data_IF_592983147682
#
_entry.id   IF_592983147682
#
_cell.length_a   1.000
_cell.length_b   1.000
_cell.length_c   1.000
_cell.angle_alpha   90.00
_cell.angle_beta   90.00
_cell.angle_gamma   90.00
#
_symmetry.space_group_name_H-M   'P 1'
#
loop_
_entity.id
_entity.type
_entity.pdbx_description
1 polymer ?
#
# COMPACT_ATOMS: atom_id res chain seq x y z
N UNK A 1 -6.01 -66.42 -39.25
CA UNK A 1 -4.73 -65.95 -38.46
C UNK A 1 -4.64 -64.27 -39.52
N UNK A 2 -5.55 -63.46 -39.53
CA UNK A 2 -5.31 -62.11 -39.98
C UNK A 2 -5.22 -60.75 -39.25
N UNK A 3 -4.78 -59.91 -39.58
CA UNK A 3 -4.50 -59.10 -38.95
C UNK A 3 -4.95 -57.49 -38.84
N UNK A 4 -5.20 -57.43 -37.74
CA UNK A 4 -5.41 -56.03 -37.43
C UNK A 4 -5.07 -55.06 -38.32
N UNK A 5 -5.70 -54.32 -39.22
CA UNK A 5 -5.13 -52.91 -39.77
C UNK A 5 -6.25 -51.99 -40.00
N UNK A 6 -7.11 -51.57 -38.86
CA UNK A 6 -8.18 -50.58 -39.19
C UNK A 6 -8.09 -49.98 -37.66
N UNK A 7 -7.02 -49.80 -36.88
CA UNK A 7 -6.99 -49.08 -35.12
C UNK A 7 -6.33 -47.86 -36.01
N UNK A 8 -5.59 -47.69 -36.67
CA UNK A 8 -4.30 -46.64 -36.79
C UNK A 8 -4.74 -45.40 -37.41
N UNK A 9 -5.98 -45.19 -38.52
CA UNK A 9 -5.94 -43.70 -38.88
C UNK A 9 -7.04 -43.16 -37.58
N UNK A 10 -7.90 -43.99 -36.74
CA UNK A 10 -9.06 -43.17 -36.01
C UNK A 10 -8.50 -42.70 -34.76
N UNK A 11 -6.75 -43.07 -34.25
CA UNK A 11 -5.95 -42.84 -33.42
C UNK A 11 -5.28 -41.51 -33.35
N UNK A 12 -5.03 -41.49 -34.48
CA UNK A 12 -4.15 -40.28 -35.34
C UNK A 12 -5.30 -38.71 -34.82
N UNK A 13 -6.51 -39.19 -35.27
CA UNK A 13 -7.82 -38.33 -35.41
C UNK A 13 -7.76 -37.08 -33.91
N UNK A 14 -8.24 -38.11 -33.23
CA UNK A 14 -8.42 -37.93 -31.44
C UNK A 14 -7.33 -37.47 -31.14
N UNK A 15 -5.85 -37.77 -31.66
CA UNK A 15 -4.66 -36.60 -30.79
C UNK A 15 -4.81 -35.33 -31.33
N UNK A 16 -4.95 -34.94 -32.63
CA UNK A 16 -5.41 -33.50 -33.49
C UNK A 16 -6.80 -33.42 -32.57
N UNK A 17 -7.65 -33.75 -32.51
CA UNK A 17 -8.23 -33.09 -31.71
C UNK A 17 -8.38 -32.83 -30.45
N UNK A 18 -7.34 -33.02 -29.13
CA UNK A 18 -7.03 -32.65 -28.25
C UNK A 18 -5.95 -31.43 -28.51
N UNK A 19 -5.48 -31.37 -29.68
CA UNK A 19 -4.28 -29.94 -29.86
C UNK A 19 -5.10 -28.44 -29.86
N UNK A 20 -6.24 -29.09 -30.58
CA UNK A 20 -7.05 -27.92 -30.75
C UNK A 20 -8.18 -27.25 -29.74
N UNK A 21 -7.98 -28.13 -28.36
CA UNK A 21 -8.78 -27.73 -27.41
C UNK A 21 -7.86 -26.60 -26.37
N UNK A 22 -6.53 -26.98 -26.71
CA UNK A 22 -5.34 -25.56 -26.10
C UNK A 22 -5.23 -24.31 -26.37
N UNK A 23 -6.17 -23.79 -26.36
CA UNK A 23 -5.75 -22.27 -26.17
C UNK A 23 -7.49 -21.28 -25.64
N UNK A 24 -7.86 -22.20 -24.58
CA UNK A 24 -8.72 -20.87 -24.22
C UNK A 24 -7.69 -19.55 -23.83
N UNK A 25 -8.35 -18.51 -24.80
CA UNK A 25 -7.93 -17.55 -24.57
C UNK A 25 -7.26 -16.90 -22.72
N UNK A 26 -6.94 -16.91 -22.31
CA UNK A 26 -6.88 -15.72 -21.27
C UNK A 26 -7.40 -14.74 -21.63
N UNK A 27 -8.76 -14.67 -21.73
CA UNK A 27 -9.55 -13.47 -21.59
C UNK A 27 -9.72 -12.53 -20.37
N UNK A 28 -9.32 -11.88 -20.55
CA UNK A 28 -9.64 -10.59 -19.60
C UNK A 28 -8.96 -11.15 -18.11
N UNK A 29 -7.81 -11.13 -17.70
CA UNK A 29 -7.20 -11.15 -16.51
C UNK A 29 -6.75 -9.49 -16.77
N UNK A 30 -7.17 -8.22 -15.64
CA UNK A 30 -6.77 -7.19 -15.62
C UNK A 30 -5.18 -7.10 -15.69
N UNK A 31 -4.54 -6.90 -16.40
CA UNK A 31 -3.42 -6.88 -16.23
C UNK A 31 -2.54 -5.59 -16.05
N UNK A 32 -1.52 -5.16 -15.03
CA UNK A 32 -1.16 -4.15 -14.73
C UNK A 32 -0.38 -3.34 -16.12
N UNK A 33 -1.04 -2.15 -15.74
CA UNK A 33 -0.07 -1.41 -17.02
C UNK A 33 1.33 -0.56 -16.28
N UNK A 34 2.34 -0.65 -16.74
CA UNK A 34 3.63 0.04 -16.28
C UNK A 34 3.14 1.54 -16.52
N UNK A 35 4.07 2.18 -16.32
CA UNK A 35 4.27 3.88 -16.33
C UNK A 35 4.89 4.47 -15.72
N UNK A 36 5.49 5.92 -16.14
CA UNK A 36 6.70 6.49 -16.08
C UNK A 36 6.56 6.83 -14.30
N UNK A 37 8.20 6.81 -14.05
CA UNK A 37 7.28 7.46 -12.39
C UNK A 37 8.48 8.01 -11.58
N UNK A 38 8.24 8.53 -10.91
CA UNK A 38 9.83 8.70 -9.61
C UNK A 38 9.52 8.74 -8.31
N UNK A 39 10.56 8.06 -7.30
CA UNK A 39 10.83 7.52 -6.21
C UNK A 39 9.75 6.37 -5.45
N UNK A 40 9.84 6.49 -4.55
CA UNK A 40 9.10 5.60 -3.21
C UNK A 40 8.48 6.91 -2.32
N UNK A 41 7.08 6.16 -1.52
CA UNK A 41 6.86 6.42 -0.49
C UNK A 41 7.38 5.84 0.88
N UNK A 42 8.25 6.78 1.72
CA UNK A 42 8.31 6.78 3.30
C UNK A 42 7.94 7.71 3.85
N UNK A 43 8.24 7.74 5.11
CA UNK A 43 8.48 9.00 6.36
C UNK A 43 9.69 9.57 6.34
N UNK A 44 10.26 10.37 6.21
CA UNK A 44 11.72 10.82 6.75
C UNK A 44 11.57 11.36 7.97
N UNK A 45 11.11 11.08 9.08
CA UNK A 45 11.07 10.71 10.26
C UNK A 45 11.62 9.12 10.62
N UNK A 46 11.14 8.20 9.89
CA UNK A 46 11.36 6.40 10.32
C UNK A 46 12.58 6.15 9.25
N UNK A 47 12.93 7.24 8.14
CA UNK A 47 13.83 6.44 6.77
C UNK A 47 14.98 6.11 7.46
N UNK A 48 15.43 6.40 8.23
CA UNK A 48 16.96 6.01 8.97
C UNK A 48 16.66 4.21 9.42
N UNK A 49 15.82 3.94 9.59
CA UNK A 49 15.90 2.44 9.62
C UNK A 49 15.18 1.72 9.19
N UNK A 50 13.83 1.83 8.13
CA UNK A 50 13.28 1.44 7.25
C UNK A 50 14.06 1.11 5.73
N UNK A 51 14.70 2.08 5.75
CA UNK A 51 15.85 2.48 4.37
C UNK A 51 14.92 2.42 2.77
N UNK A 52 13.84 2.42 3.59
CA UNK A 52 13.12 2.50 1.78
C UNK A 52 13.81 3.63 0.67
N UNK A 53 14.31 4.51 1.46
CA UNK A 53 14.69 5.81 0.21
C UNK A 53 15.67 5.44 -0.47
N UNK A 54 16.67 4.11 0.04
CA UNK A 54 17.73 3.36 -0.86
C UNK A 54 17.43 2.64 -1.94
N UNK A 55 16.50 2.15 -1.54
CA UNK A 55 15.59 0.68 -2.50
C UNK A 55 15.92 1.44 -4.43
N UNK A 56 15.99 0.82 -4.96
CA UNK A 56 16.25 0.69 -6.80
C UNK A 56 15.38 -0.05 -7.42
N UNK A 57 15.89 0.22 -8.66
CA UNK A 57 14.77 -0.52 -10.11
C UNK A 57 13.57 -0.75 -9.85
N UNK A 58 13.20 1.12 -9.07
CA UNK A 58 12.04 1.05 -8.99
C UNK A 58 10.56 0.48 -10.43
N UNK A 59 9.41 0.19 -10.62
CA UNK A 59 8.83 -0.01 -11.13
C UNK A 59 7.27 0.87 -10.95
N UNK A 60 6.95 1.41 -12.02
CA UNK A 60 5.23 2.32 -11.30
C UNK A 60 4.58 1.61 -11.99
N UNK A 61 3.10 1.19 -11.72
CA UNK A 61 2.03 0.93 -12.40
C UNK A 61 1.15 2.16 -12.57
N UNK A 62 0.05 2.00 -13.33
CA UNK A 62 -0.74 2.77 -13.52
C UNK A 62 -1.60 2.40 -12.57
N UNK A 63 -2.45 3.71 -11.58
CA UNK A 63 -3.34 3.05 -10.39
C UNK A 63 -4.24 3.23 -11.26
N UNK A 64 -5.22 2.50 -10.15
CA UNK A 64 -6.86 1.57 -10.39
C UNK A 64 -7.19 2.56 -9.24
N UNK A 65 -8.41 2.30 -9.27
CA UNK A 65 -9.58 2.26 -7.95
C UNK A 65 -9.47 1.13 -6.95
N UNK A 66 -9.85 1.24 -6.08
CA UNK A 66 -9.36 0.24 -4.87
C UNK A 66 -9.90 -1.15 -4.94
N UNK A 67 -11.11 -1.05 -5.32
CA UNK A 67 -11.39 -2.27 -5.55
C UNK A 67 -10.80 -3.37 -6.99
N UNK A 68 -10.81 -2.47 -7.75
CA UNK A 68 -9.96 -2.75 -9.14
C UNK A 68 -8.33 -3.18 -8.74
N UNK A 69 -7.50 -3.01 -7.75
CA UNK A 69 -6.44 -3.20 -7.24
C UNK A 69 -6.26 -4.11 -6.81
N UNK A 70 -7.83 -4.63 -5.21
CA UNK A 70 -7.84 -5.94 -5.22
C UNK A 70 -7.59 -6.99 -5.82
N UNK A 71 -8.36 -6.63 -7.10
CA UNK A 71 -8.22 -8.22 -8.19
C UNK A 71 -6.92 -8.22 -8.67
N UNK A 72 -6.40 -7.10 -8.90
CA UNK A 72 -4.77 -7.76 -9.47
C UNK A 72 -3.96 -7.63 -8.19
N UNK A 73 -3.73 -7.21 -7.52
CA UNK A 73 -2.61 -6.62 -6.90
C UNK A 73 -2.09 -8.39 -6.07
N UNK A 74 -0.57 -8.09 -6.00
CA UNK A 74 -0.08 -9.45 -5.35
C UNK A 74 -0.66 -10.36 -4.11
N UNK A 75 -0.96 -11.40 -4.68
CA UNK A 75 -1.61 -12.82 -2.96
C UNK A 75 -0.92 -11.99 -1.90
N UNK A 76 0.23 -11.68 -1.86
CA UNK A 76 1.06 -11.71 -0.39
C UNK A 76 0.02 -10.13 -0.25
N UNK A 77 0.16 -9.10 -0.67
CA UNK A 77 -0.38 -7.70 -0.27
C UNK A 77 -1.86 -7.84 -0.02
N UNK A 78 -2.75 -8.54 -0.88
CA UNK A 78 -4.01 -9.02 -0.65
C UNK A 78 -4.56 -9.80 1.01
N UNK A 79 -3.74 -10.51 1.52
CA UNK A 79 -4.17 -10.98 2.82
C UNK A 79 -3.38 -10.01 3.76
N UNK A 80 -2.53 -9.43 3.53
CA UNK A 80 -1.97 -8.37 4.73
C UNK A 80 -2.74 -6.96 4.56
N UNK A 81 -3.91 -6.77 4.06
CA UNK A 81 -4.75 -5.74 4.41
C UNK A 81 -6.57 -5.57 4.37
N UNK A 82 -7.26 -4.87 4.91
CA UNK A 82 -8.72 -5.19 5.17
C UNK A 82 -9.09 -3.65 4.68
N UNK A 83 -9.68 -3.28 3.48
CA UNK A 83 -9.81 -2.01 2.67
C UNK A 83 -10.87 -1.24 4.27
N UNK A 84 -10.62 -0.02 4.17
CA UNK A 84 -11.24 0.75 5.11
C UNK A 84 -12.71 1.02 4.15
N UNK A 85 -13.81 1.11 5.14
CA UNK A 85 -14.96 1.87 4.77
C UNK A 85 -14.48 3.18 4.75
N UNK A 86 -15.30 3.84 3.51
CA UNK A 86 -15.06 5.59 3.57
C UNK A 86 -16.05 6.28 4.29
N UNK A 87 -16.85 5.90 4.61
CA UNK A 87 -18.03 5.71 5.69
C UNK A 87 -17.76 5.87 7.25
N UNK A 88 -16.29 5.32 7.11
CA UNK A 88 -15.50 5.47 8.91
C UNK A 88 -14.73 6.35 9.09
N UNK A 89 -14.65 6.81 7.67
CA UNK A 89 -13.63 8.27 8.11
C UNK A 89 -14.09 9.39 8.45
N UNK A 90 -13.34 10.81 8.88
CA UNK A 90 -13.76 11.51 9.66
C UNK A 90 -14.12 12.79 9.18
N UNK A 91 -13.84 12.42 7.70
CA UNK A 91 -14.42 13.55 6.79
C UNK A 91 -15.14 12.48 5.34
N UNK A 92 -15.53 13.43 4.41
CA UNK A 92 -16.67 12.75 3.19
C UNK A 92 -15.07 12.41 2.15
N UNK A 93 -15.32 11.52 1.83
CA UNK A 93 -14.16 10.84 0.37
C UNK A 93 -15.11 10.98 -1.02
N UNK A 94 -14.57 11.97 -1.29
CA UNK A 94 -14.48 11.98 -3.21
C UNK A 94 -13.78 11.85 -4.12
N UNK A 95 -12.46 10.97 -3.13
CA UNK A 95 -11.78 10.36 -4.30
C UNK A 95 -10.90 9.09 -4.30
N UNK A 96 -11.09 8.04 -4.29
CA UNK A 96 -9.85 6.54 -3.52
C UNK A 96 -9.31 6.17 -4.88
N UNK A 97 -8.12 6.13 -4.92
CA UNK A 97 -7.04 5.48 -5.48
C UNK A 97 -6.07 4.41 -5.26
N UNK A 98 -6.17 3.68 -5.76
CA UNK A 98 -4.75 2.92 -5.39
C UNK A 98 -3.48 2.54 -5.98
N UNK A 99 -2.35 2.84 -5.72
CA UNK A 99 -0.99 2.23 -6.24
C UNK A 99 -0.14 1.29 -6.15
N UNK A 100 -0.07 0.52 -6.80
CA UNK A 100 1.29 -0.71 -7.09
C UNK A 100 2.31 0.15 -7.26
N UNK A 101 3.54 -0.41 -6.72
CA UNK A 101 4.78 0.24 -6.94
C UNK A 101 5.74 -1.17 -6.66
N UNK A 102 6.69 -1.75 -7.15
CA UNK A 102 8.04 -2.69 -7.26
C UNK A 102 9.01 -2.20 -6.95
N UNK A 103 9.95 -2.35 -5.85
CA UNK A 103 11.48 -2.16 -5.96
C UNK A 103 12.24 -2.98 -5.30
N UNK A 104 13.31 -2.96 -5.22
CA UNK A 104 14.61 -4.10 -4.96
C UNK A 104 15.25 -3.00 -3.53
N UNK A 105 15.68 -3.85 -2.75
CA UNK A 105 17.02 -3.45 -1.86
C UNK A 105 18.16 -3.97 -2.11
N UNK A 106 19.10 -3.27 -1.92
CA UNK A 106 20.81 -3.31 -2.75
C UNK A 106 21.06 -4.85 -3.25
N UNK A 107 20.52 -6.05 -2.30
CA UNK A 107 20.52 -6.88 -2.41
C UNK A 107 19.01 -8.57 -2.21
N UNK A 108 18.24 -7.48 -2.02
CA UNK A 108 16.61 -8.48 -1.83
C UNK A 108 16.16 -8.58 -2.83
N UNK A 109 15.38 -9.93 -2.87
CA UNK A 109 14.10 -9.95 -3.81
C UNK A 109 13.02 -8.85 -3.95
N UNK A 110 12.50 -8.84 -5.11
CA UNK A 110 11.35 -7.73 -5.84
C UNK A 110 10.36 -7.49 -4.39
N UNK A 111 10.30 -6.65 -3.83
CA UNK A 111 9.17 -6.22 -2.86
C UNK A 111 7.99 -5.32 -3.93
N UNK A 112 7.05 -5.68 -2.76
CA UNK A 112 5.78 -4.40 -3.43
C UNK A 112 5.16 -3.73 -2.49
N UNK A 113 4.72 -2.41 -2.66
CA UNK A 113 4.97 -1.46 -2.14
C UNK A 113 2.84 -0.99 -2.76
N UNK A 114 2.44 -0.95 -1.77
CA UNK A 114 0.90 -0.56 -2.37
C UNK A 114 0.30 1.06 -1.85
N UNK A 115 -0.17 1.66 -1.82
CA UNK A 115 -0.78 2.74 -1.24
C UNK A 115 -2.09 3.09 -1.66
N UNK A 116 -2.90 2.72 -0.66
CA UNK A 116 -4.46 3.11 -0.65
C UNK A 116 -4.81 4.71 -0.35
N UNK A 117 -5.11 5.45 -1.22
CA UNK A 117 -5.71 6.87 -0.48
C UNK A 117 -7.39 7.11 -1.07
N UNK A 118 -7.63 8.02 0.27
CA UNK A 118 -8.98 8.47 0.64
C UNK A 118 -8.70 9.80 0.72
N UNK A 119 -9.72 10.59 0.00
CA UNK A 119 -9.24 12.11 -0.10
C UNK A 119 -10.52 13.17 -0.42
N UNK A 120 -10.91 13.80 -0.04
CA UNK A 120 -11.33 14.89 0.28
C UNK A 120 -11.04 16.61 -0.43
N UNK A 121 -11.26 16.67 -1.55
CA UNK A 121 -11.09 17.47 -2.71
C UNK A 121 -11.95 18.94 -2.12
N UNK A 122 -11.33 19.86 -2.09
CA UNK A 122 -12.24 21.01 -1.91
C UNK A 122 -13.13 21.64 -3.05
N UNK A 123 -13.79 22.66 -3.42
CA UNK A 123 -14.74 22.82 -5.06
C UNK A 123 -13.35 23.83 -5.80
N UNK A 124 -11.93 23.94 -5.40
CA UNK A 124 -10.87 24.35 -5.78
C UNK A 124 -10.14 23.13 -6.52
N UNK A 125 -10.23 21.95 -6.33
CA UNK A 125 -9.80 20.34 -6.65
C UNK A 125 -8.58 20.20 -5.62
N UNK A 126 -8.63 21.29 -4.45
CA UNK A 126 -7.35 20.99 -3.28
C UNK A 126 -7.58 19.79 -2.59
N UNK A 127 -6.64 19.21 -2.21
CA UNK A 127 -6.65 18.25 -0.93
C UNK A 127 -6.51 18.84 -0.07
N UNK A 128 -8.00 18.69 0.92
CA UNK A 128 -8.12 19.57 1.85
C UNK A 128 -8.10 18.47 3.13
N UNK A 129 -8.55 17.23 2.82
CA UNK A 129 -8.49 16.19 4.02
C UNK A 129 -7.97 15.14 3.06
N UNK A 130 -6.97 14.07 3.58
CA UNK A 130 -6.48 12.46 3.52
C UNK A 130 -6.47 11.78 4.49
N UNK A 131 -6.59 10.28 4.17
CA UNK A 131 -5.97 9.24 4.53
C UNK A 131 -5.57 8.15 3.87
N UNK A 132 -4.06 8.40 4.03
CA UNK A 132 -3.32 7.69 3.15
C UNK A 132 -2.44 6.44 3.54
N UNK A 133 -2.76 5.06 3.37
CA UNK A 133 -2.02 4.32 4.21
C UNK A 133 -1.16 3.32 2.91
N UNK A 134 -0.23 3.73 3.04
CA UNK A 134 1.48 2.54 2.33
C UNK A 134 1.20 1.19 2.99
N UNK A 135 1.49 0.06 2.98
CA UNK A 135 1.88 -1.74 2.79
C UNK A 135 3.01 -1.82 2.28
N UNK A 136 4.14 -1.70 2.49
CA UNK A 136 5.14 -2.49 2.07
C UNK A 136 5.80 -3.84 2.25
N UNK A 137 6.10 -4.57 1.32
CA UNK A 137 6.52 -5.87 1.96
C UNK A 137 7.92 -5.28 2.30
N UNK A 138 8.18 -6.11 3.64
CA UNK A 138 9.77 -6.46 4.22
C UNK A 138 10.06 -7.21 5.12
N UNK A 139 10.77 -8.20 4.93
CA UNK A 139 10.89 -9.29 5.35
C UNK A 139 11.17 -9.25 7.18
N UNK A 140 12.29 -8.24 7.45
CA UNK A 140 12.73 -7.99 8.46
C UNK A 140 12.04 -6.88 9.21
N UNK A 141 11.37 -6.83 10.30
CA UNK A 141 11.39 -5.74 11.03
C UNK A 141 12.12 -4.60 11.24
N UNK A 142 11.95 -3.37 11.00
CA UNK A 142 12.79 -2.30 10.45
C UNK A 142 12.94 -1.15 11.81
N UNK A 143 11.99 -1.73 12.65
CA UNK A 143 11.62 -0.76 14.00
C UNK A 143 12.17 -1.47 14.99
N UNK A 144 12.85 -2.56 14.68
CA UNK A 144 13.75 -3.61 15.71
C UNK A 144 15.31 -2.98 16.12
N UNK A 145 15.73 -2.08 14.57
CA UNK A 145 16.73 -1.22 14.75
C UNK A 145 16.48 -0.13 15.65
N UNK A 146 15.82 0.64 16.41
CA UNK A 146 15.75 1.55 17.58
C UNK A 146 14.50 1.58 17.99
N UNK A 147 15.07 1.95 19.91
CA UNK A 147 14.16 1.90 20.59
C UNK A 147 13.15 3.05 20.14
N UNK A 148 12.16 3.25 20.06
CA UNK A 148 11.17 3.88 20.15
C UNK A 148 10.50 4.25 21.70
N UNK A 149 10.19 3.50 22.48
CA UNK A 149 9.70 3.11 23.60
C UNK A 149 9.57 4.48 24.22
N UNK A 150 10.95 5.21 24.42
CA UNK A 150 11.45 5.94 25.71
C UNK A 150 10.91 7.27 24.80
N UNK A 151 11.26 7.05 23.34
CA UNK A 151 10.73 8.59 23.04
C UNK A 151 9.46 9.39 22.91
N UNK A 152 9.40 10.27 23.34
CA UNK A 152 8.05 11.13 23.84
C UNK A 152 8.04 12.31 22.36
N UNK A 153 9.01 12.45 21.78
CA UNK A 153 8.79 13.46 21.01
C UNK A 153 9.66 13.55 19.56
N UNK A 154 9.49 13.88 18.33
CA UNK A 154 10.18 13.69 17.27
C UNK A 154 11.29 14.84 17.63
N UNK A 155 12.19 14.98 16.08
CA UNK A 155 13.38 16.05 16.05
C UNK A 155 12.81 17.26 15.93
N UNK A 156 11.35 17.55 15.90
CA UNK A 156 10.89 18.74 15.29
C UNK A 156 10.42 19.25 16.86
N UNK A 157 9.91 18.27 18.12
CA UNK A 157 9.33 18.42 19.35
C UNK A 157 7.57 18.06 18.97
N UNK A 158 7.33 17.76 17.81
CA UNK A 158 6.17 16.77 17.81
C UNK A 158 5.96 15.92 18.75
N UNK A 159 4.67 15.49 18.96
CA UNK A 159 4.50 14.53 19.89
C UNK A 159 4.60 13.27 19.26
N UNK A 160 5.38 12.01 19.83
CA UNK A 160 5.30 10.55 19.42
C UNK A 160 4.52 9.66 20.33
N UNK A 161 3.67 8.92 20.21
CA UNK A 161 2.95 8.18 20.86
C UNK A 161 3.33 6.44 20.81
N UNK A 162 3.06 6.01 21.69
CA UNK A 162 3.55 4.39 21.52
C UNK A 162 2.46 3.63 21.74
N UNK A 163 1.52 3.51 20.96
CA UNK A 163 0.13 2.77 20.88
C UNK A 163 0.68 1.34 20.78
N UNK A 164 -0.93 0.69 20.98
CA UNK A 164 -0.38 -0.62 20.86
C UNK A 164 -1.46 -1.08 19.48
N UNK A 165 -0.75 -1.77 18.63
CA UNK A 165 -1.34 -3.03 17.43
C UNK A 165 -2.60 -4.10 18.18
N UNK A 166 -1.87 -4.44 18.55
CA UNK A 166 -2.05 -6.05 19.33
C UNK A 166 -1.19 -6.69 19.88
N UNK A 167 -1.55 -7.04 21.62
CA UNK A 167 -0.71 -7.80 22.60
C UNK A 167 0.52 -6.67 22.86
N UNK A 168 1.60 -7.18 22.41
CA UNK A 168 2.93 -5.95 22.47
C UNK A 168 3.66 -5.50 20.96
N UNK A 169 2.78 -5.93 19.75
CA UNK A 169 3.26 -5.11 18.57
C UNK A 169 2.80 -3.38 18.74
N UNK A 170 3.72 -2.42 18.73
CA UNK A 170 3.65 -1.04 18.52
C UNK A 170 3.07 -0.29 17.18
N UNK A 171 2.49 0.35 17.29
CA UNK A 171 2.28 1.29 16.56
C UNK A 171 2.88 2.92 17.16
N UNK A 172 3.63 3.27 16.03
CA UNK A 172 4.13 4.78 16.76
C UNK A 172 3.25 5.51 15.79
N UNK A 173 2.82 6.93 16.82
CA UNK A 173 1.87 8.00 16.18
C UNK A 173 2.71 9.29 16.64
N UNK A 174 3.30 9.65 15.00
CA UNK A 174 3.37 11.08 14.89
C UNK A 174 2.62 12.12 15.10
N UNK A 175 1.93 12.79 16.01
CA UNK A 175 1.35 14.30 15.86
C UNK A 175 1.92 15.07 15.91
N UNK A 176 1.68 16.16 14.87
CA UNK A 176 2.35 17.58 14.79
C UNK A 176 1.34 18.09 15.52
N UNK A 177 2.29 18.64 16.63
CA UNK A 177 1.69 19.69 17.96
C UNK A 177 2.70 20.81 17.66
N UNK A 178 3.53 21.15 16.73
CA UNK A 178 4.29 22.38 16.66
C UNK A 178 4.25 22.97 15.30
N UNK A 179 4.62 24.30 14.92
CA UNK A 179 5.03 24.53 13.36
C UNK A 179 5.88 23.90 12.20
N UNK A 180 6.63 23.02 13.01
CA UNK A 180 7.62 22.17 12.70
C UNK A 180 7.00 20.72 12.03
N UNK A 181 7.51 20.11 10.59
CA UNK A 181 7.12 18.62 10.44
C UNK A 181 8.37 18.30 9.37
N UNK A 182 8.53 17.08 9.82
CA UNK A 182 9.28 16.19 8.81
C UNK A 182 8.29 15.80 7.52
N UNK A 183 8.96 15.67 7.10
CA UNK A 183 8.12 15.42 5.42
C UNK A 183 7.90 13.84 5.13
N UNK A 184 5.93 13.81 5.03
CA UNK A 184 5.36 12.91 4.43
C UNK A 184 5.00 12.72 2.97
N UNK A 185 5.68 11.82 2.39
CA UNK A 185 5.93 11.33 0.86
C UNK A 185 4.61 10.25 1.09
N UNK A 186 3.81 10.35 -0.38
CA UNK A 186 2.71 9.53 -1.07
C UNK A 186 2.76 10.03 -2.52
N UNK A 187 2.29 8.85 -3.28
CA UNK A 187 2.03 8.90 -4.20
C UNK A 187 0.88 9.51 -5.42
N UNK A 188 0.97 10.29 -6.03
CA UNK A 188 0.53 11.15 -6.70
C UNK A 188 -0.09 10.58 -8.44
N UNK A 189 -0.95 10.67 -9.38
CA UNK A 189 -1.13 10.54 -10.52
C UNK A 189 -0.93 11.92 -11.48
N UNK A 190 -0.01 12.08 -12.17
CA UNK A 190 -0.54 13.07 -12.92
C UNK A 190 -1.18 12.67 -14.38
N UNK A 191 -2.36 12.79 -14.74
CA UNK A 191 -3.13 12.42 -15.81
C UNK A 191 -2.74 13.13 -17.04
N UNK A 192 -2.03 14.29 -16.85
CA UNK A 192 -1.57 15.11 -18.23
C UNK A 192 -0.31 14.68 -18.68
N UNK A 193 0.66 14.11 -18.01
CA UNK A 193 1.75 13.77 -18.56
C UNK A 193 2.07 11.55 -18.32
N UNK A 194 0.81 11.15 -17.76
CA UNK A 194 0.81 10.00 -17.71
C UNK A 194 1.77 9.09 -16.67
N UNK A 195 2.10 9.49 -15.67
CA UNK A 195 3.36 9.28 -14.88
C UNK A 195 2.64 9.43 -13.18
N UNK A 196 3.56 8.45 -12.78
CA UNK A 196 3.61 8.71 -11.14
C UNK A 196 4.43 9.85 -10.36
N UNK A 197 3.62 10.66 -9.61
CA UNK A 197 5.10 11.29 -8.91
C UNK A 197 4.98 11.10 -7.61
N UNK A 198 5.45 11.34 -6.39
CA UNK A 198 5.81 11.88 -5.04
C UNK A 198 5.28 13.22 -4.94
N UNK A 199 4.38 13.20 -3.75
CA UNK A 199 3.91 15.00 -3.07
C UNK A 199 4.73 14.45 -1.95
N UNK A 200 5.34 15.85 -1.68
CA UNK A 200 5.55 15.61 -0.20
C UNK A 200 4.57 17.02 0.62
N UNK A 201 4.18 16.20 1.97
CA UNK A 201 3.54 16.78 2.52
C UNK A 201 3.89 17.25 4.04
N UNK A 202 3.20 18.13 5.23
CA UNK A 202 2.85 18.10 6.20
C UNK A 202 1.88 16.79 6.19
N UNK A 203 1.86 15.64 7.56
CA UNK A 203 1.14 14.87 8.01
C UNK A 203 1.17 14.58 9.68
N UNK A 204 0.04 14.00 10.15
CA UNK A 204 0.02 13.37 11.24
C UNK A 204 0.19 11.72 11.06
N UNK A 205 1.79 10.65 11.04
CA UNK A 205 1.99 9.52 10.82
C UNK A 205 1.25 8.74 11.91
N UNK A 206 0.93 7.31 11.14
CA UNK A 206 1.35 6.16 11.98
C UNK A 206 1.81 5.16 11.15
N UNK A 207 3.13 4.53 11.96
CA UNK A 207 3.73 3.21 11.53
C UNK A 207 4.04 1.96 12.45
N UNK A 208 3.53 0.98 11.44
CA UNK A 208 3.61 -0.24 12.56
C UNK A 208 4.34 -1.95 11.35
N UNK A 209 4.87 -2.48 12.19
CA UNK A 209 5.52 -3.81 11.37
C UNK A 209 4.61 -4.81 11.79
N UNK A 210 3.44 -5.38 10.57
CA UNK A 210 2.96 -6.72 11.30
C UNK A 210 3.24 -8.28 9.86
N UNK A 211 3.32 -8.94 10.24
CA UNK A 211 3.86 -9.98 9.44
C UNK A 211 4.37 -9.91 8.42
N UNK A 212 5.78 -9.39 8.13
CA UNK A 212 6.54 -9.16 7.27
C UNK A 212 5.88 -7.65 5.95
N UNK A 213 5.10 -7.28 6.73
CA UNK A 213 4.31 -5.90 6.27
C UNK A 213 4.70 -4.27 6.96
N UNK A 214 5.58 -4.04 6.24
CA UNK A 214 5.05 -2.15 7.28
C UNK A 214 4.37 -1.57 6.56
N UNK A 215 3.38 -1.16 7.69
CA UNK A 215 2.19 -0.19 8.14
C UNK A 215 2.70 1.38 7.73
N UNK A 216 2.90 2.04 6.34
CA UNK A 216 2.88 3.37 6.79
C UNK A 216 1.57 4.31 6.67
N UNK A 217 0.98 4.73 7.56
CA UNK A 217 -0.11 5.71 7.30
C UNK A 217 0.12 7.34 7.54
N UNK A 218 -0.16 8.15 6.76
CA UNK A 218 -0.11 9.19 6.61
C UNK A 218 -2.12 10.06 6.61
N UNK A 219 -2.19 11.19 7.57
CA UNK A 219 -3.57 11.52 7.67
C UNK A 219 -3.05 13.15 8.02
N UNK A 220 -4.36 14.04 7.54
CA UNK A 220 -4.71 15.26 7.38
C UNK A 220 -6.42 15.88 7.80
N UNK A 221 -6.79 16.17 8.51
CA UNK A 221 -8.34 15.84 8.31
C UNK A 221 -8.67 17.39 9.21
N UNK A 222 -9.73 17.93 9.27
CA UNK A 222 -10.03 18.91 9.94
C UNK A 222 -9.87 18.87 11.61
N UNK A 223 -9.38 19.27 12.44
CA UNK A 223 -9.14 18.94 13.44
C UNK A 223 -8.35 17.98 14.16
N UNK A 224 -7.59 17.65 13.38
CA UNK A 224 -6.63 16.01 13.08
C UNK A 224 -5.91 16.25 14.55
N UNK A 225 -5.67 17.06 15.28
CA UNK A 225 -5.13 17.27 17.02
C UNK A 225 -5.98 17.12 17.61
N UNK A 226 -7.28 16.76 17.62
CA UNK A 226 -8.36 16.40 18.84
C UNK A 226 -8.63 14.71 19.11
N UNK A 227 -8.23 14.64 20.29
CA UNK A 227 -8.33 13.14 20.78
C UNK A 227 -9.48 12.12 20.33
N UNK A 228 -10.23 12.62 19.87
CA UNK A 228 -11.28 11.50 19.09
C UNK A 228 -10.67 11.20 17.92
N UNK A 229 -10.06 12.59 16.99
CA UNK A 229 -9.48 11.85 15.92
C UNK A 229 -8.60 11.11 15.55
N UNK A 230 -7.51 11.08 16.52
CA UNK A 230 -6.42 10.65 17.08
C UNK A 230 -6.69 9.35 16.90
N UNK A 231 -8.00 9.26 17.81
CA UNK A 231 -8.08 7.71 18.24
C UNK A 231 -9.09 7.38 17.36
N UNK A 232 -9.64 7.44 16.54
CA UNK A 232 -10.68 7.08 15.25
C UNK A 232 -9.97 6.64 14.43
N UNK A 233 -9.08 7.96 14.13
CA UNK A 233 -7.80 6.92 13.06
C UNK A 233 -7.03 5.84 13.46
N UNK A 234 -6.77 5.69 14.27
CA UNK A 234 -5.93 4.59 15.36
C UNK A 234 -6.84 3.50 15.27
N UNK A 235 -7.92 3.48 15.69
CA UNK A 235 -8.97 2.37 15.72
C UNK A 235 -8.73 1.77 13.93
N UNK A 236 -9.07 2.77 12.93
CA UNK A 236 -9.32 2.51 11.59
C UNK A 236 -8.09 2.03 11.06
N UNK A 237 -6.89 2.75 11.50
CA UNK A 237 -5.70 1.61 11.46
C UNK A 237 -5.35 0.12 11.63
N UNK A 238 -5.81 -0.01 13.06
CA UNK A 238 -6.51 -1.08 13.21
C UNK A 238 -7.08 -1.91 12.68
N UNK A 239 -7.71 -1.89 12.37
CA UNK A 239 -9.00 -2.44 11.38
C UNK A 239 -8.63 -2.95 9.90
N UNK A 240 -7.82 -1.92 9.63
CA UNK A 240 -7.24 -2.43 8.30
C UNK A 240 -5.67 -2.99 8.48
N UNK A 241 -4.93 -3.19 9.39
CA UNK A 241 -4.28 -4.13 9.42
C UNK A 241 -4.71 -5.43 10.25
N UNK A 242 -5.55 -5.52 10.68
CA UNK A 242 -5.89 -6.82 11.66
C UNK A 242 -7.57 -7.39 11.15
N UNK A 243 -7.97 -6.92 10.50
CA UNK A 243 -9.41 -7.20 9.93
C UNK A 243 -10.28 -7.48 11.19
N UNK A 244 -9.91 -6.70 12.21
CA UNK A 244 -11.13 -6.88 13.52
C UNK A 244 -11.53 -5.45 14.04
N UNK A 245 -12.82 -5.28 14.39
CA UNK A 245 -12.85 -4.13 15.06
C UNK A 245 -12.63 -4.45 16.14
N UNK A 246 -11.93 -3.93 16.95
CA UNK A 246 -10.94 -3.76 18.77
C UNK A 246 -11.78 -2.82 18.95
#
# INVERSE_FOLDING_TARGET
>A
MTRNKMVIPILLLVIFAFMMAGCTNKQDEPTLKKVKGEGLTYSEYFKSVDELDERENITHYQPLPIDEMMIVAPVSIKKAVHIVDPKKLPFEVNEQTAYLVTSKGENSIVQNQVQYTYVNTNEYNQKAEFYIITVTELEENPLEKYDFTKQQTDNMGNELRNELLIDDIPIFHQVITTDGALAYRYYSYDEEKKRISTVVTAANELYAYYRGYLYHVGYSTENKNKKEIQEEILHLTREFILGESL
#
